data_IF_991638447315
#
_entry.id   IF_991638447315
#
_cell.length_a   1.000
_cell.length_b   1.000
_cell.length_c   1.000
_cell.angle_alpha   90.00
_cell.angle_beta   90.00
_cell.angle_gamma   90.00
#
_symmetry.space_group_name_H-M   'P 1'
#
loop_
_entity.id
_entity.type
_entity.pdbx_description
1 polymer ?
#
# COMPACT_ATOMS: atom_id res chain seq x y z
N UNK A 1 -21.49 -56.61 -23.70
CA UNK A 1 -21.86 -54.83 -23.77
C UNK A 1 -21.59 -54.60 -22.35
N UNK A 2 -20.84 -54.80 -21.65
CA UNK A 2 -21.00 -53.98 -20.04
C UNK A 2 -19.28 -53.35 -19.81
N UNK A 3 -18.57 -53.73 -20.59
CA UNK A 3 -17.01 -53.23 -20.25
C UNK A 3 -16.57 -51.79 -20.62
N UNK A 4 -17.26 -51.33 -21.79
CA UNK A 4 -17.44 -49.99 -22.43
C UNK A 4 -17.52 -48.70 -21.65
N UNK A 5 -18.76 -48.83 -21.11
CA UNK A 5 -18.74 -47.50 -19.88
C UNK A 5 -17.93 -47.58 -18.63
N UNK A 6 -17.37 -48.61 -18.57
CA UNK A 6 -16.25 -48.40 -17.11
C UNK A 6 -15.08 -47.62 -17.36
N UNK A 7 -14.87 -47.69 -18.89
CA UNK A 7 -13.50 -46.91 -18.75
C UNK A 7 -13.81 -45.44 -19.68
N UNK A 8 -15.13 -45.02 -20.21
CA UNK A 8 -15.68 -44.24 -20.70
C UNK A 8 -15.50 -42.97 -18.81
N UNK A 9 -16.14 -43.34 -18.02
CA UNK A 9 -16.75 -42.64 -16.62
C UNK A 9 -15.41 -42.73 -16.11
N UNK A 10 -14.25 -43.41 -15.97
CA UNK A 10 -12.88 -42.70 -15.18
C UNK A 10 -12.10 -41.96 -16.27
N UNK A 11 -12.12 -42.13 -17.52
CA UNK A 11 -11.33 -41.59 -17.88
C UNK A 11 -11.73 -39.46 -17.82
N UNK A 12 -13.22 -39.64 -18.18
CA UNK A 12 -14.40 -38.40 -17.70
C UNK A 12 -13.91 -37.73 -16.08
N UNK A 13 -13.53 -38.92 -15.10
CA UNK A 13 -13.49 -38.39 -13.35
C UNK A 13 -11.51 -38.33 -13.67
N UNK A 14 -11.20 -38.58 -14.19
CA UNK A 14 -9.76 -38.01 -13.94
C UNK A 14 -9.18 -36.92 -14.65
N UNK A 15 -10.04 -36.13 -16.14
CA UNK A 15 -9.89 -34.95 -16.45
C UNK A 15 -10.62 -34.32 -16.06
N UNK A 16 -11.41 -34.69 -14.80
CA UNK A 16 -12.22 -33.55 -13.92
C UNK A 16 -11.62 -33.23 -12.72
N UNK A 17 -10.83 -34.14 -12.05
CA UNK A 17 -9.83 -34.12 -10.95
C UNK A 17 -8.38 -33.42 -11.71
N UNK A 18 -7.88 -33.52 -12.80
CA UNK A 18 -7.01 -32.82 -13.52
C UNK A 18 -7.40 -31.48 -13.57
N UNK A 19 -8.46 -30.99 -14.00
CA UNK A 19 -8.97 -29.27 -14.25
C UNK A 19 -9.15 -28.73 -12.72
N UNK A 20 -9.47 -29.68 -11.95
CA UNK A 20 -9.70 -29.18 -10.42
C UNK A 20 -8.51 -29.29 -9.86
N UNK A 21 -7.32 -29.77 -10.37
CA UNK A 21 -5.70 -29.29 -9.71
C UNK A 21 -5.25 -28.38 -10.26
N UNK A 22 -5.67 -27.70 -11.41
CA UNK A 22 -4.95 -27.30 -12.30
C UNK A 22 -5.32 -25.68 -11.80
N UNK A 23 -6.86 -25.34 -10.83
CA UNK A 23 -7.21 -24.26 -10.43
C UNK A 23 -6.61 -23.79 -8.88
N UNK A 24 -6.23 -24.72 -8.76
CA UNK A 24 -5.14 -24.69 -7.12
C UNK A 24 -4.14 -24.14 -6.92
N UNK A 25 -3.50 -23.81 -8.37
CA UNK A 25 -2.33 -23.10 -8.34
C UNK A 25 -2.79 -21.68 -7.96
N UNK A 26 -3.38 -20.97 -6.82
CA UNK A 26 -3.62 -19.70 -6.37
C UNK A 26 -2.70 -18.55 -6.25
N UNK A 27 -3.47 -18.23 -7.03
CA UNK A 27 -3.26 -16.65 -6.98
C UNK A 27 -3.06 -16.56 -5.70
N UNK A 28 -1.95 -16.25 -5.10
CA UNK A 28 -2.08 -15.30 -3.85
C UNK A 28 -2.19 -13.43 -4.32
N UNK A 29 -3.46 -13.54 -4.07
CA UNK A 29 -3.64 -12.04 -3.94
C UNK A 29 -2.07 -11.04 -3.55
N UNK A 30 -1.43 -10.53 -3.80
CA UNK A 30 0.05 -9.78 -3.32
C UNK A 30 -0.23 -8.90 -2.24
N UNK A 31 -1.72 -8.58 -2.16
CA UNK A 31 -2.68 -7.77 -0.94
C UNK A 31 -3.50 -8.42 -0.11
N UNK A 32 -3.29 -9.22 1.11
CA UNK A 32 -4.08 -9.89 2.16
C UNK A 32 -4.40 -8.40 2.81
N UNK A 33 -5.15 -8.07 3.54
CA UNK A 33 -5.23 -7.26 4.84
C UNK A 33 -4.55 -8.12 5.93
N UNK A 34 -3.46 -8.06 6.33
CA UNK A 34 -2.58 -8.62 7.29
C UNK A 34 -2.51 -7.96 8.77
N UNK A 35 -3.28 -8.72 9.44
CA UNK A 35 -3.40 -7.89 10.77
C UNK A 35 -2.31 -8.49 11.47
N UNK A 36 -1.11 -8.07 12.23
CA UNK A 36 -0.17 -8.73 12.63
C UNK A 36 -1.13 -8.86 14.20
N UNK A 37 0.05 -10.19 14.85
CA UNK A 37 -0.67 -9.98 16.39
C UNK A 37 0.08 -9.35 17.21
N UNK A 38 0.71 -8.48 16.82
CA UNK A 38 1.34 -7.00 17.62
C UNK A 38 0.51 -6.49 18.21
N UNK A 39 0.11 -4.83 19.23
CA UNK A 39 -0.66 -4.41 19.42
C UNK A 39 -0.52 -2.75 18.30
N UNK A 40 -1.48 -2.43 17.99
CA UNK A 40 -1.32 -1.36 17.52
C UNK A 40 -0.20 -0.27 17.81
N UNK A 41 0.64 0.09 16.81
CA UNK A 41 1.33 1.13 17.15
C UNK A 41 0.36 2.51 17.60
N UNK A 42 1.17 3.34 18.13
CA UNK A 42 0.73 4.93 18.67
C UNK A 42 0.50 5.37 17.61
N UNK A 43 -0.51 6.53 17.29
CA UNK A 43 -1.01 7.65 15.98
C UNK A 43 0.87 8.03 15.88
N UNK A 44 0.70 8.46 14.53
CA UNK A 44 2.41 9.30 14.57
C UNK A 44 2.15 10.34 15.26
N UNK A 45 3.19 11.18 15.23
CA UNK A 45 3.28 12.47 16.72
C UNK A 45 4.65 13.04 16.37
N UNK A 46 4.66 14.16 15.96
CA UNK A 46 5.77 15.04 15.74
C UNK A 46 5.72 15.60 14.46
N UNK A 47 6.52 16.38 13.81
CA UNK A 47 7.54 16.82 12.54
C UNK A 47 8.42 15.73 12.08
N UNK A 48 7.97 15.43 11.15
CA UNK A 48 9.08 14.62 9.82
C UNK A 48 9.61 15.59 8.85
N UNK A 49 10.16 15.85 8.26
CA UNK A 49 11.25 16.65 7.64
C UNK A 49 11.81 15.71 6.34
N UNK A 50 12.05 16.45 4.91
CA UNK A 50 12.52 15.76 3.72
C UNK A 50 13.48 17.34 3.43
N UNK A 51 14.11 16.62 2.38
CA UNK A 51 14.29 17.78 1.12
C UNK A 51 13.06 18.47 0.63
N UNK A 52 12.01 18.05 0.32
CA UNK A 52 10.78 18.73 -0.35
C UNK A 52 9.73 19.09 0.47
N UNK A 53 9.89 19.07 1.93
CA UNK A 53 9.19 19.40 2.74
C UNK A 53 8.82 19.42 4.08
N UNK A 54 7.63 19.81 4.63
CA UNK A 54 7.38 19.17 6.25
C UNK A 54 5.71 18.67 6.34
N UNK A 55 5.87 17.57 7.71
CA UNK A 55 4.45 17.01 7.43
C UNK A 55 4.65 16.82 9.26
N UNK A 56 3.81 17.44 9.71
CA UNK A 56 3.22 17.66 11.53
C UNK A 56 1.93 16.58 11.66
N UNK A 57 2.47 15.78 12.69
CA UNK A 57 1.16 14.98 13.34
C UNK A 57 1.25 15.20 14.88
N UNK A 58 0.09 15.49 15.31
CA UNK A 58 -0.42 16.17 16.53
C UNK A 58 -0.63 14.51 17.68
N UNK A 59 -0.98 13.33 17.08
CA UNK A 59 -1.24 12.24 17.50
C UNK A 59 -2.29 12.02 17.48
N UNK A 60 -2.98 12.56 17.11
CA UNK A 60 -4.43 12.15 17.41
C UNK A 60 -5.03 11.20 16.23
N UNK A 61 -4.43 10.87 15.50
CA UNK A 61 -4.67 9.41 14.47
C UNK A 61 -5.39 9.85 13.34
N UNK A 62 -5.88 11.52 12.84
CA UNK A 62 -6.74 12.16 11.68
C UNK A 62 -6.12 13.20 10.92
N UNK A 63 -5.34 14.28 11.90
CA UNK A 63 -5.00 15.43 11.48
C UNK A 63 -3.71 15.53 11.07
N UNK A 64 -2.95 16.02 9.83
CA UNK A 64 -1.74 16.09 9.16
C UNK A 64 -1.63 17.66 8.99
N UNK A 65 -0.40 18.42 9.40
CA UNK A 65 0.08 19.78 8.82
C UNK A 65 1.42 19.40 7.86
N UNK A 66 1.43 19.47 6.63
CA UNK A 66 2.03 19.66 5.77
C UNK A 66 2.88 20.68 5.41
N UNK A 67 3.60 21.07 4.59
CA UNK A 67 4.41 22.27 3.65
C UNK A 67 5.54 21.75 2.85
N UNK A 68 4.51 21.16 1.86
CA UNK A 68 5.72 20.57 0.24
C UNK A 68 5.65 21.85 -0.73
N UNK A 69 7.43 21.52 -1.08
CA UNK A 69 7.57 22.71 -2.25
C UNK A 69 6.52 22.15 -3.31
N UNK A 70 6.91 23.20 -4.32
CA UNK A 70 6.21 22.87 -5.68
C UNK A 70 6.10 21.19 -6.56
N UNK A 71 7.46 20.84 -6.41
CA UNK A 71 8.00 19.84 -6.87
C UNK A 71 6.84 18.42 -6.25
N UNK A 72 6.99 18.64 -5.23
CA UNK A 72 6.43 17.49 -4.25
C UNK A 72 4.69 17.67 -4.92
N UNK A 73 4.36 18.62 -4.53
CA UNK A 73 2.75 19.22 -4.41
C UNK A 73 2.54 18.62 -5.89
N UNK A 74 3.07 19.07 -6.62
CA UNK A 74 3.11 18.42 -8.47
C UNK A 74 2.69 17.26 -8.55
N UNK A 75 3.69 16.50 -7.84
CA UNK A 75 3.74 14.79 -7.99
C UNK A 75 2.72 14.42 -7.16
N UNK A 76 2.19 14.62 -6.23
CA UNK A 76 1.63 14.54 -5.50
C UNK A 76 -0.21 14.82 -5.78
N UNK A 77 -0.18 15.83 -6.63
CA UNK A 77 -1.77 16.41 -7.10
C UNK A 77 -2.20 17.15 -6.11
N UNK A 78 -1.69 17.44 -5.09
CA UNK A 78 -1.49 18.18 -3.73
C UNK A 78 -1.22 19.93 -3.69
N UNK A 79 -2.01 20.55 -3.31
CA UNK A 79 -1.51 22.01 -3.10
C UNK A 79 0.00 22.39 -1.86
N UNK A 80 0.65 22.91 -2.92
CA UNK A 80 2.19 23.13 -1.98
C UNK A 80 1.63 23.91 -0.88
N UNK A 81 2.98 24.36 -0.39
CA UNK A 81 3.09 25.43 0.74
C UNK A 81 2.40 24.68 2.01
N UNK A 82 2.03 25.69 3.02
CA UNK A 82 1.40 25.11 4.42
C UNK A 82 -0.23 24.84 3.92
N UNK A 83 -0.45 23.36 4.63
CA UNK A 83 -1.62 23.22 4.62
C UNK A 83 -1.95 22.55 5.66
N UNK A 84 -3.37 22.45 6.27
CA UNK A 84 -3.72 21.29 7.23
C UNK A 84 -4.51 20.50 6.49
N UNK A 85 -4.59 19.41 6.76
CA UNK A 85 -6.07 18.22 5.85
C UNK A 85 -5.53 16.75 7.48
N UNK A 86 -6.68 16.23 6.71
CA UNK A 86 -7.10 14.49 7.43
C UNK A 86 -6.06 13.53 6.53
N UNK A 87 -5.51 12.36 7.28
CA UNK A 87 -4.50 11.37 6.69
C UNK A 87 -5.10 10.13 7.19
N UNK A 88 -5.37 9.13 6.23
CA UNK A 88 -5.63 7.43 6.68
C UNK A 88 -4.22 6.98 5.71
N UNK A 89 -3.77 5.60 6.77
CA UNK A 89 -3.50 4.73 6.05
C UNK A 89 -3.73 3.58 5.67
N UNK A 90 -3.77 3.12 4.24
CA UNK A 90 -4.28 2.10 3.90
C UNK A 90 -3.49 0.65 3.68
N UNK A 91 -4.38 -0.28 3.03
CA UNK A 91 -3.87 -1.41 2.73
C UNK A 91 -2.87 -1.61 1.28
N UNK A 92 -3.07 -0.59 0.70
CA UNK A 92 -3.59 -1.13 -0.98
C UNK A 92 -4.38 -1.51 -1.57
N UNK A 93 -4.24 -1.43 -2.30
CA UNK A 93 -5.70 -2.03 -3.51
C UNK A 93 -5.51 -3.52 -3.33
N UNK A 94 -7.11 -3.99 -2.51
CA UNK A 94 -7.62 -5.43 -2.11
C UNK A 94 -8.46 -5.99 -2.80
N UNK A 95 -8.16 -6.66 -3.96
CA UNK A 95 -9.29 -6.94 -4.42
C UNK A 95 -10.02 -8.07 -4.41
N UNK A 96 -11.48 -8.06 -4.41
CA UNK A 96 -12.36 -7.10 -4.35
C UNK A 96 -12.58 -6.06 -3.70
N UNK A 97 -12.20 -5.97 -2.70
CA UNK A 97 -12.73 -4.89 -1.63
C UNK A 97 -12.00 -3.78 -1.95
N UNK A 98 -11.14 -3.48 -2.48
CA UNK A 98 -10.13 -2.14 -2.81
C UNK A 98 -9.00 -1.50 -1.71
N UNK A 99 -8.99 -0.19 -1.65
CA UNK A 99 -7.62 -0.15 -0.50
C UNK A 99 -9.16 0.30 1.01
N UNK A 100 -8.45 -0.46 1.87
CA UNK A 100 -8.85 -0.03 3.40
C UNK A 100 -7.76 0.56 4.27
N UNK A 101 -8.63 1.18 5.11
CA UNK A 101 -8.13 1.86 6.68
C UNK A 101 -6.95 0.58 7.61
N UNK A 102 -5.91 0.69 7.49
CA UNK A 102 -4.95 -0.03 8.24
C UNK A 102 -4.26 1.02 9.15
N UNK A 103 -3.15 -0.02 10.05
CA UNK A 103 -2.21 0.88 10.91
C UNK A 103 -1.20 0.60 9.81
N UNK A 104 -0.33 2.03 10.16
CA UNK A 104 0.68 2.42 9.73
C UNK A 104 1.64 1.45 9.36
N UNK A 105 2.09 0.71 10.14
CA UNK A 105 3.40 -0.01 10.13
C UNK A 105 3.17 -1.27 9.14
N UNK A 106 2.14 -1.38 8.78
CA UNK A 106 1.64 -2.54 7.14
C UNK A 106 1.15 -1.94 6.49
N UNK A 107 1.13 -0.19 6.26
CA UNK A 107 0.64 0.46 5.29
C UNK A 107 1.18 0.29 3.97
N UNK A 108 0.16 0.10 3.11
CA UNK A 108 1.05 0.33 1.52
C UNK A 108 0.99 1.44 0.82
N UNK A 109 -0.12 2.42 1.43
CA UNK A 109 -0.72 3.56 0.70
C UNK A 109 -0.96 4.32 1.80
N UNK A 110 -0.78 6.10 1.49
CA UNK A 110 -1.45 6.71 2.51
C UNK A 110 -2.37 7.57 1.94
N UNK A 111 -3.35 8.03 1.99
CA UNK A 111 -4.11 9.08 1.88
C UNK A 111 -4.81 10.45 2.72
N UNK A 112 -4.19 11.57 1.61
CA UNK A 112 -4.34 12.82 2.24
C UNK A 112 -5.33 13.68 2.01
N UNK A 113 -5.98 13.83 2.41
CA UNK A 113 -7.17 15.12 2.27
C UNK A 113 -7.08 17.00 2.32
N UNK A 114 -7.03 17.74 1.56
CA UNK A 114 -7.78 18.74 1.96
C UNK A 114 -8.40 19.65 1.19
N UNK A 115 -8.99 20.39 1.89
CA UNK A 115 -10.64 20.59 1.28
C UNK A 115 -11.56 19.72 0.44
N UNK A 116 -11.35 20.21 -0.61
CA UNK A 116 -12.06 19.21 -1.63
C UNK A 116 -10.97 18.33 -2.73
N UNK A 117 -10.00 18.37 -2.35
CA UNK A 117 -8.58 17.68 -2.89
C UNK A 117 -8.57 16.55 -2.16
N UNK A 118 -7.99 15.55 -2.57
CA UNK A 118 -7.08 14.27 -2.24
C UNK A 118 -6.51 13.07 -3.15
N UNK A 119 -4.96 12.79 -2.85
CA UNK A 119 -4.07 11.83 -2.90
C UNK A 119 -4.16 10.98 -2.37
N UNK A 120 -3.78 9.65 -3.11
CA UNK A 120 -3.21 8.73 -2.56
C UNK A 120 -2.03 8.47 -2.96
N UNK A 121 -1.03 8.42 -2.15
CA UNK A 121 0.54 8.17 -2.17
C UNK A 121 0.70 6.64 -1.63
N UNK A 122 1.87 5.91 -2.93
CA UNK A 122 2.29 5.27 -2.43
C UNK A 122 3.50 5.09 -1.71
N UNK A 123 3.51 3.99 -0.28
CA UNK A 123 4.41 4.08 0.64
C UNK A 123 5.42 2.75 0.52
N UNK A 124 6.58 3.54 0.03
CA UNK A 124 8.04 2.14 -0.42
C UNK A 124 9.00 2.81 -0.54
N UNK A 125 10.32 2.24 0.01
CA UNK A 125 11.28 2.30 -0.17
C UNK A 125 12.23 1.95 -1.66
N UNK A 126 12.32 2.74 -2.61
CA UNK A 126 12.79 2.61 -4.21
C UNK A 126 14.31 2.29 -3.70
N UNK A 127 15.26 0.74 -4.39
CA UNK A 127 16.71 1.04 -4.43
C UNK A 127 17.22 1.80 -4.82
N UNK A 128 18.44 1.87 -5.00
CA UNK A 128 19.38 2.96 -5.75
C UNK A 128 19.63 2.50 -7.35
N UNK A 129 19.43 1.29 -8.05
CA UNK A 129 18.73 1.31 -8.70
C UNK A 129 17.91 1.65 -9.66
N UNK A 130 16.96 2.45 -9.02
CA UNK A 130 15.78 3.31 -9.73
C UNK A 130 14.58 2.13 -10.23
N UNK A 131 14.64 1.03 -10.37
CA UNK A 131 14.16 0.06 -10.86
C UNK A 131 13.13 -1.13 -9.68
N UNK A 132 13.84 -1.21 -8.66
CA UNK A 132 13.10 -2.08 -7.80
C UNK A 132 12.48 -1.29 -6.20
N UNK A 133 11.59 -1.59 -5.92
CA UNK A 133 11.05 -0.98 -4.65
C UNK A 133 10.31 -1.76 -4.12
N UNK A 134 10.76 -1.62 -2.51
CA UNK A 134 9.67 -2.56 -1.48
C UNK A 134 8.96 -1.60 -0.34
N UNK A 135 7.92 -2.49 -0.67
CA UNK A 135 6.61 -1.80 0.25
C UNK A 135 5.99 -2.89 1.30
N UNK A 136 5.39 -2.31 2.33
CA UNK A 136 4.51 -2.76 3.26
C UNK A 136 5.18 -3.15 4.53
N UNK A 137 5.34 -4.20 5.27
CA UNK A 137 5.69 -4.50 6.89
C UNK A 137 6.86 -3.60 7.29
N UNK A 138 7.00 -2.88 7.71
CA UNK A 138 7.92 -2.58 8.69
C UNK A 138 8.06 -1.25 8.18
N UNK A 139 8.04 -0.95 6.62
CA UNK A 139 8.61 0.24 5.37
C UNK A 139 8.34 1.84 6.16
N UNK A 140 6.90 2.03 6.67
CA UNK A 140 6.62 3.10 7.28
C UNK A 140 6.72 2.86 9.11
N UNK A 141 7.36 3.65 9.81
CA UNK A 141 7.41 3.04 11.39
C UNK A 141 7.56 4.87 11.77
N UNK A 142 7.54 4.54 13.15
CA UNK A 142 7.20 5.99 13.71
C UNK A 142 8.27 6.81 13.62
N UNK A 143 9.19 7.24 12.97
CA UNK A 143 10.23 7.53 12.78
C UNK A 143 10.55 8.13 11.42
N UNK A 144 10.02 7.23 10.63
CA UNK A 144 10.00 7.50 9.11
C UNK A 144 8.35 7.80 8.29
N UNK A 145 8.35 8.01 7.01
CA UNK A 145 7.30 7.67 6.21
C UNK A 145 7.80 8.12 4.75
N UNK A 146 7.99 6.99 3.87
CA UNK A 146 8.53 6.89 3.01
C UNK A 146 7.23 6.84 1.82
N UNK A 147 7.34 8.09 1.14
CA UNK A 147 6.49 8.10 0.05
C UNK A 147 7.23 7.65 -1.51
N UNK A 148 6.55 6.34 -1.85
CA UNK A 148 7.44 5.98 -3.27
C UNK A 148 6.30 6.46 -4.20
N UNK A 149 7.23 6.70 -5.24
CA UNK A 149 6.59 7.35 -6.79
C UNK A 149 7.07 6.15 -7.89
N UNK A 150 6.61 6.53 -8.88
CA UNK A 150 6.80 6.02 -10.22
C UNK A 150 7.16 7.09 -11.51
N UNK A 151 7.89 7.49 -11.90
CA UNK A 151 8.44 8.44 -12.91
C UNK A 151 9.49 7.85 -13.79
N UNK A 152 9.45 6.90 -14.70
CA UNK A 152 10.45 6.51 -15.66
C UNK A 152 11.58 4.89 -14.66
N UNK A 153 10.85 5.35 -13.75
CA UNK A 153 11.28 4.18 -12.76
C UNK A 153 10.60 4.81 -11.11
N UNK A 154 11.54 3.99 -10.41
CA UNK A 154 10.84 4.40 -8.65
C UNK A 154 11.90 5.26 -8.27
N UNK A 155 11.48 6.02 -7.54
CA UNK A 155 12.46 6.83 -6.47
C UNK A 155 11.41 7.11 -5.42
N UNK A 156 11.86 8.15 -4.01
CA UNK A 156 11.07 7.83 -3.18
C UNK A 156 11.67 9.13 -2.31
N UNK A 157 10.84 9.70 -1.65
CA UNK A 157 10.93 10.99 -0.63
C UNK A 157 10.74 10.25 0.79
N UNK A 158 11.53 10.47 1.34
CA UNK A 158 11.74 9.78 3.02
C UNK A 158 11.30 10.88 4.03
N UNK A 159 10.33 11.20 4.81
CA UNK A 159 10.44 12.06 5.75
C UNK A 159 10.67 11.30 6.93
N UNK A 160 11.49 12.12 7.49
CA UNK A 160 12.55 11.38 8.88
C UNK A 160 12.05 12.17 10.01
N UNK A 161 11.55 12.46 11.48
CA UNK A 161 11.44 12.78 12.36
C UNK A 161 13.27 13.51 13.03
#
# INVERSE_FOLDING_TARGET
MKCWWRKTGICLFAAVLLLLSLGACGWEPENIPYEPDTPAPEPHTGLFVSEHGTMQFDGDGERVFYEFDEELAELVGLPAGEQEGTYVFLSGDLPPHGSMPIRYDVAHEMRIVVGEQSAVIGLGLAAEDGKTASSGLGIVTSTQIPMLFHDDGFFSVVFQK
#
